data_IF_878568493673
#
_entry.id   IF_878568493673
#
_cell.length_a   1.000
_cell.length_b   1.000
_cell.length_c   1.000
_cell.angle_alpha   90.00
_cell.angle_beta   90.00
_cell.angle_gamma   90.00
#
_symmetry.space_group_name_H-M   'P 1'
#
loop_
_entity.id
_entity.type
_entity.pdbx_description
1 polymer ?
#
# COMPACT_ATOMS: atom_id res chain seq x y z
N UNK A 1 39.05 -84.97 76.21
CA UNK A 1 37.74 -84.50 76.08
C UNK A 1 37.72 -82.97 76.17
N UNK A 2 38.04 -82.06 77.83
CA UNK A 2 37.97 -81.10 78.02
C UNK A 2 38.82 -79.81 76.84
N UNK A 3 39.89 -80.26 76.77
CA UNK A 3 40.83 -79.76 75.79
C UNK A 3 40.40 -79.35 73.73
N UNK A 4 39.21 -80.78 73.68
CA UNK A 4 39.12 -80.25 72.25
C UNK A 4 37.60 -79.63 72.83
N UNK A 5 36.80 -79.87 73.46
CA UNK A 5 35.56 -78.96 73.93
C UNK A 5 36.30 -77.29 73.86
N UNK A 6 36.98 -77.46 74.51
CA UNK A 6 37.50 -75.58 74.60
C UNK A 6 38.00 -75.19 72.97
N UNK A 7 38.87 -75.81 72.16
CA UNK A 7 39.36 -75.62 71.14
C UNK A 7 37.79 -75.44 70.16
N UNK A 8 36.83 -76.53 70.37
CA UNK A 8 35.51 -76.23 69.40
C UNK A 8 34.48 -75.31 69.86
N UNK A 9 34.77 -74.75 71.40
CA UNK A 9 34.44 -73.49 71.82
C UNK A 9 34.92 -71.76 71.27
N UNK A 10 36.51 -72.14 71.71
CA UNK A 10 37.09 -71.00 70.29
C UNK A 10 36.68 -70.78 68.87
N UNK A 11 36.91 -71.62 68.58
CA UNK A 11 36.71 -71.14 67.06
C UNK A 11 34.82 -71.38 66.68
N UNK A 12 34.13 -71.51 67.56
CA UNK A 12 32.35 -71.14 67.51
C UNK A 12 32.40 -69.74 68.31
N UNK A 13 33.43 -68.80 69.21
CA UNK A 13 33.37 -68.00 69.35
C UNK A 13 33.94 -67.10 68.32
N UNK A 14 35.00 -67.32 67.32
CA UNK A 14 35.56 -66.47 66.66
C UNK A 14 34.29 -66.30 65.30
N UNK A 15 33.97 -67.30 65.25
CA UNK A 15 32.33 -67.69 63.90
C UNK A 15 31.75 -66.43 64.26
N UNK A 16 31.32 -66.82 65.80
CA UNK A 16 30.12 -65.67 65.89
C UNK A 16 30.56 -64.24 66.15
N UNK A 17 31.75 -64.01 66.42
CA UNK A 17 32.23 -62.83 66.20
C UNK A 17 31.93 -61.94 64.64
N UNK A 18 32.82 -63.01 63.50
CA UNK A 18 32.47 -63.38 62.43
C UNK A 18 31.10 -62.67 61.05
N UNK A 19 30.28 -63.49 61.85
CA UNK A 19 29.14 -63.61 61.77
C UNK A 19 28.16 -62.02 62.12
N UNK A 20 28.98 -61.45 63.50
CA UNK A 20 28.01 -60.52 63.88
C UNK A 20 28.78 -59.41 63.11
N UNK A 21 30.19 -59.47 62.98
CA UNK A 21 30.81 -58.31 62.12
C UNK A 21 29.89 -58.11 60.66
N UNK A 22 29.43 -59.60 60.19
CA UNK A 22 29.27 -59.14 58.37
C UNK A 22 27.71 -58.98 58.52
N UNK A 23 26.84 -58.71 59.71
CA UNK A 23 25.38 -58.65 60.08
C UNK A 23 25.78 -57.08 60.08
N UNK A 24 26.45 -56.97 60.86
CA UNK A 24 26.40 -54.86 60.73
C UNK A 24 27.15 -54.52 59.91
N UNK A 25 28.15 -54.75 59.08
CA UNK A 25 28.37 -54.83 57.43
C UNK A 25 27.22 -54.77 56.38
N UNK A 26 26.61 -55.76 56.42
CA UNK A 26 25.38 -55.80 55.33
C UNK A 26 23.77 -54.62 56.04
N UNK A 27 23.90 -54.77 57.49
CA UNK A 27 22.98 -53.56 57.99
C UNK A 27 23.27 -52.46 57.58
N UNK A 28 24.97 -51.75 57.35
CA UNK A 28 25.32 -50.62 56.75
C UNK A 28 25.22 -50.44 55.56
N UNK A 29 25.36 -51.43 54.69
CA UNK A 29 25.38 -51.53 53.06
C UNK A 29 23.53 -51.56 52.67
N UNK A 30 22.83 -52.34 53.53
CA UNK A 30 21.31 -51.74 53.32
C UNK A 30 20.92 -50.16 53.58
N UNK A 31 21.49 -49.82 55.05
CA UNK A 31 21.16 -48.67 54.94
C UNK A 31 21.35 -47.52 53.71
N UNK A 32 22.72 -47.81 53.57
CA UNK A 32 23.07 -47.19 52.26
C UNK A 32 22.49 -47.02 50.80
N UNK A 33 22.15 -48.26 50.71
CA UNK A 33 20.95 -48.85 49.63
C UNK A 33 20.11 -47.67 49.58
N UNK A 34 19.17 -47.92 50.95
CA UNK A 34 17.88 -47.14 51.32
C UNK A 34 17.91 -45.63 51.14
N UNK A 35 19.22 -44.76 51.48
CA UNK A 35 19.47 -43.48 51.20
C UNK A 35 19.46 -43.48 49.87
N UNK A 36 19.97 -44.01 48.57
CA UNK A 36 20.55 -44.38 47.42
C UNK A 36 19.46 -44.35 46.77
N UNK A 37 18.50 -45.07 46.82
CA UNK A 37 16.62 -45.44 46.51
C UNK A 37 16.14 -44.11 46.99
N UNK A 38 16.39 -43.53 47.88
CA UNK A 38 15.29 -42.39 48.17
C UNK A 38 15.72 -41.62 47.52
N UNK A 39 17.29 -41.20 47.30
CA UNK A 39 17.44 -40.08 46.35
C UNK A 39 17.18 -40.27 44.81
N UNK A 40 17.54 -41.24 44.72
CA UNK A 40 16.89 -41.56 42.98
C UNK A 40 15.30 -41.40 42.45
N UNK A 41 14.32 -41.67 43.79
CA UNK A 41 12.92 -41.48 43.50
C UNK A 41 12.52 -39.84 43.85
N UNK A 42 13.30 -38.87 44.75
CA UNK A 42 13.57 -37.90 45.06
C UNK A 42 13.66 -37.32 43.35
N UNK A 43 14.64 -37.86 42.57
CA UNK A 43 15.15 -37.08 40.98
C UNK A 43 14.02 -37.77 40.26
N UNK A 44 13.40 -39.11 40.40
CA UNK A 44 12.39 -39.40 39.54
C UNK A 44 10.80 -38.78 39.48
N UNK A 45 10.77 -38.29 40.70
CA UNK A 45 9.68 -37.31 40.16
C UNK A 45 9.94 -36.00 39.93
N UNK A 46 11.30 -35.03 40.56
CA UNK A 46 11.41 -34.49 39.88
C UNK A 46 11.63 -34.13 38.48
N UNK A 47 12.45 -35.43 37.59
CA UNK A 47 12.12 -35.11 36.09
C UNK A 47 10.79 -35.20 35.67
N UNK A 48 10.06 -36.22 36.51
CA UNK A 48 8.53 -36.65 35.73
C UNK A 48 7.90 -34.92 36.04
N UNK A 49 8.03 -34.25 36.70
CA UNK A 49 7.62 -32.42 37.32
C UNK A 49 8.00 -32.15 35.84
N UNK A 50 9.30 -31.85 35.35
CA UNK A 50 10.14 -31.12 34.13
C UNK A 50 9.42 -31.73 33.30
N UNK A 51 9.42 -33.19 32.78
CA UNK A 51 8.64 -33.79 31.56
C UNK A 51 7.47 -33.05 31.51
N UNK A 52 6.29 -32.94 32.28
CA UNK A 52 5.20 -32.42 32.07
C UNK A 52 4.99 -30.83 32.12
N UNK A 53 5.77 -30.42 32.60
CA UNK A 53 6.13 -28.95 32.12
C UNK A 53 6.40 -28.55 30.69
N UNK A 54 7.63 -29.06 30.33
CA UNK A 54 8.09 -29.20 28.97
C UNK A 54 6.90 -29.73 28.03
N UNK A 55 6.02 -31.22 28.56
CA UNK A 55 4.54 -31.12 27.44
C UNK A 55 3.83 -30.02 27.38
N UNK A 56 3.69 -29.07 28.49
CA UNK A 56 2.43 -28.10 28.73
C UNK A 56 3.10 -26.79 27.54
N UNK A 57 4.28 -26.71 27.33
CA UNK A 57 5.03 -25.89 26.68
C UNK A 57 4.94 -26.30 25.22
N UNK A 58 5.40 -27.41 24.95
CA UNK A 58 4.97 -27.91 23.67
C UNK A 58 3.41 -28.17 22.78
N UNK A 59 2.71 -28.02 23.73
CA UNK A 59 1.35 -28.25 23.31
C UNK A 59 0.82 -26.78 23.34
N UNK A 60 1.17 -25.68 24.10
CA UNK A 60 1.44 -24.34 23.82
C UNK A 60 1.63 -23.33 22.76
N UNK A 61 3.12 -24.43 22.21
CA UNK A 61 4.28 -23.87 20.88
C UNK A 61 3.29 -24.52 20.18
N UNK A 62 2.45 -25.35 19.91
CA UNK A 62 1.98 -26.07 18.79
C UNK A 62 0.77 -24.86 18.58
N UNK A 63 -0.50 -24.93 19.84
CA UNK A 63 -1.44 -24.10 19.25
C UNK A 63 -1.06 -22.94 18.89
N UNK A 64 -0.24 -21.89 19.11
CA UNK A 64 0.81 -20.81 18.76
C UNK A 64 0.77 -20.71 17.41
N UNK A 65 1.49 -21.94 16.82
CA UNK A 65 2.35 -22.25 15.38
C UNK A 65 1.15 -22.52 14.56
N UNK A 66 -0.13 -23.13 15.02
CA UNK A 66 -1.32 -23.60 14.28
C UNK A 66 -1.81 -21.76 13.91
N UNK A 67 -1.89 -21.33 15.09
CA UNK A 67 -2.98 -19.56 14.86
C UNK A 67 -2.01 -18.83 13.78
N UNK A 68 -0.60 -19.12 14.11
CA UNK A 68 0.54 -17.73 13.39
C UNK A 68 -0.01 -18.33 11.41
N UNK A 69 0.13 -19.50 11.56
CA UNK A 69 0.36 -20.23 10.14
C UNK A 69 -1.46 -20.26 9.67
N UNK A 70 -1.97 -19.92 10.34
CA UNK A 70 -3.88 -19.29 9.65
C UNK A 70 -3.58 -17.94 9.38
N UNK A 71 -3.13 -17.32 10.14
CA UNK A 71 -3.07 -16.04 10.36
C UNK A 71 -2.03 -15.76 9.05
N UNK A 72 -0.90 -16.45 8.35
CA UNK A 72 0.14 -16.04 7.39
C UNK A 72 -1.11 -16.74 5.96
N UNK A 73 -2.45 -17.62 6.28
CA UNK A 73 -3.17 -17.91 5.42
C UNK A 73 -3.82 -16.94 4.78
N UNK A 74 -4.27 -16.13 6.10
CA UNK A 74 -5.65 -14.67 5.50
C UNK A 74 -4.90 -13.99 5.11
N UNK A 75 -3.49 -13.74 5.66
CA UNK A 75 -2.43 -12.39 4.91
C UNK A 75 -2.00 -13.05 3.49
N UNK A 76 -1.63 -14.09 3.00
CA UNK A 76 -1.79 -14.25 1.72
C UNK A 76 -3.12 -13.81 0.79
N UNK A 77 -4.24 -14.80 1.22
CA UNK A 77 -5.36 -14.71 0.35
C UNK A 77 -6.00 -13.07 0.44
N UNK A 78 -5.27 -12.29 1.53
CA UNK A 78 -5.77 -10.79 1.73
C UNK A 78 -4.91 -10.07 0.54
N UNK A 79 -3.52 -10.36 0.20
CA UNK A 79 -2.73 -9.96 -0.43
C UNK A 79 -2.78 -10.53 -2.53
N UNK A 80 -3.49 -11.70 -1.73
CA UNK A 80 -3.82 -12.25 -3.84
C UNK A 80 -5.13 -11.42 -4.22
N UNK A 81 -6.20 -10.52 -3.46
CA UNK A 81 -7.36 -10.00 -3.35
C UNK A 81 -6.88 -8.46 -3.71
N UNK A 82 -6.09 -8.38 -3.03
CA UNK A 82 -5.61 -6.54 -3.47
C UNK A 82 -4.49 -6.57 -4.34
N UNK A 83 -4.11 -7.75 -5.16
CA UNK A 83 -3.23 -7.99 -6.40
C UNK A 83 -4.53 -8.05 -7.68
N UNK A 84 -5.47 -8.62 -7.37
CA UNK A 84 -6.82 -8.28 -8.53
C UNK A 84 -7.31 -6.74 -8.71
N UNK A 85 -7.22 -6.43 -7.12
CA UNK A 85 -7.68 -5.29 -7.31
C UNK A 85 -6.99 -3.98 -7.92
N UNK A 86 -5.69 -3.83 -7.80
CA UNK A 86 -4.65 -3.48 -8.61
C UNK A 86 -4.77 -3.86 -9.97
N UNK A 87 -4.96 -4.92 -10.58
CA UNK A 87 -4.81 -5.02 -11.89
C UNK A 87 -6.00 -4.75 -12.76
N UNK A 88 -7.06 -4.70 -11.81
CA UNK A 88 -8.28 -4.21 -12.53
C UNK A 88 -8.48 -2.75 -12.55
N UNK A 89 -7.35 -1.65 -11.58
CA UNK A 89 -7.93 -0.53 -11.91
C UNK A 89 -6.98 -0.01 -13.04
N UNK A 90 -6.11 -0.88 -12.59
CA UNK A 90 -4.33 -0.85 -13.61
C UNK A 90 -5.35 -0.68 -15.23
N UNK A 91 -6.35 -1.39 -15.81
CA UNK A 91 -6.61 -2.12 -17.02
C UNK A 91 -7.72 -0.56 -17.06
N UNK A 92 -8.29 -0.35 -16.18
CA UNK A 92 -9.21 0.62 -16.27
C UNK A 92 -8.91 2.16 -16.58
N UNK A 93 -7.52 2.28 -15.30
CA UNK A 93 -6.65 3.80 -15.79
C UNK A 93 -5.85 3.46 -17.16
N UNK A 94 -5.50 2.44 -18.23
CA UNK A 94 -5.43 2.41 -19.40
C UNK A 94 -6.46 2.64 -20.52
N UNK A 95 -7.53 2.34 -20.13
CA UNK A 95 -8.73 2.30 -21.20
C UNK A 95 -8.91 4.45 -20.48
N UNK A 96 -8.82 4.68 -19.32
CA UNK A 96 -9.10 6.17 -19.26
C UNK A 96 -7.83 6.82 -20.00
N UNK A 97 -6.92 6.57 -19.60
CA UNK A 97 -5.47 7.05 -21.09
C UNK A 97 -6.21 7.45 -22.57
N UNK A 98 -6.60 6.19 -22.90
CA UNK A 98 -6.84 5.74 -24.41
C UNK A 98 -7.66 6.73 -24.46
N UNK A 99 -8.74 6.51 -24.08
CA UNK A 99 -9.99 7.65 -24.16
C UNK A 99 -9.83 9.05 -24.07
N UNK A 100 -8.41 9.78 -23.32
CA UNK A 100 -7.94 11.02 -23.11
C UNK A 100 -7.52 11.02 -24.41
N UNK A 101 -6.12 10.28 -25.10
CA UNK A 101 -5.44 11.09 -25.94
C UNK A 101 -6.44 10.60 -27.22
N UNK A 102 -7.89 9.81 -27.65
CA UNK A 102 -8.93 9.39 -28.30
C UNK A 102 -9.61 11.30 -28.29
N UNK A 103 -10.01 12.09 -27.18
CA UNK A 103 -10.59 13.03 -27.27
C UNK A 103 -9.53 14.20 -27.36
N UNK A 104 -8.68 14.45 -27.02
CA UNK A 104 -7.21 15.21 -27.57
C UNK A 104 -7.16 15.44 -29.01
N UNK A 105 -7.02 14.07 -29.83
CA UNK A 105 -7.07 14.62 -31.29
C UNK A 105 -8.38 14.67 -31.43
N UNK A 106 -9.20 14.25 -31.02
CA UNK A 106 -10.65 14.85 -31.33
C UNK A 106 -10.70 16.56 -31.58
N UNK A 107 -10.29 17.18 -30.62
CA UNK A 107 -10.23 18.30 -29.89
C UNK A 107 -9.41 19.28 -31.21
N UNK A 108 -8.24 18.69 -31.40
CA UNK A 108 -7.52 19.46 -32.10
C UNK A 108 -7.74 19.41 -33.78
N UNK A 109 -8.50 18.15 -33.86
CA UNK A 109 -9.52 17.81 -35.49
C UNK A 109 -10.42 19.20 -35.72
N UNK A 110 -11.10 19.17 -34.21
CA UNK A 110 -12.22 19.94 -34.29
C UNK A 110 -11.47 21.62 -34.43
N UNK A 111 -10.57 21.84 -34.11
CA UNK A 111 -10.13 23.32 -33.55
C UNK A 111 -9.61 23.69 -35.59
N UNK A 112 -9.18 23.00 -35.89
CA UNK A 112 -8.64 22.93 -37.22
C UNK A 112 -9.81 22.78 -38.26
N UNK A 113 -10.71 22.04 -38.16
CA UNK A 113 -11.91 22.42 -38.63
C UNK A 113 -12.56 23.49 -38.58
N UNK A 114 -12.90 24.17 -37.32
CA UNK A 114 -13.17 25.15 -36.92
C UNK A 114 -12.55 26.37 -37.71
N UNK A 115 -11.09 26.45 -37.50
CA UNK A 115 -10.32 27.39 -38.31
C UNK A 115 -10.70 27.87 -39.76
N UNK A 116 -10.65 26.86 -40.58
CA UNK A 116 -10.46 26.16 -41.99
C UNK A 116 -12.31 26.54 -42.14
N UNK A 117 -13.27 26.64 -41.72
CA UNK A 117 -14.75 27.29 -41.66
C UNK A 117 -15.14 28.67 -41.33
N UNK A 118 -14.05 28.96 -40.47
CA UNK A 118 -14.05 30.36 -40.15
C UNK A 118 -13.40 31.26 -41.38
N UNK A 119 -11.89 30.50 -41.82
CA UNK A 119 -11.76 31.45 -43.24
C UNK A 119 -12.56 31.46 -44.26
N UNK A 120 -12.86 30.64 -44.45
CA UNK A 120 -13.95 29.83 -45.45
C UNK A 120 -15.52 31.24 -45.83
N UNK A 121 -16.17 31.53 -44.33
CA UNK A 121 -16.89 32.23 -44.25
C UNK A 121 -16.21 33.36 -43.94
N UNK A 122 -15.02 34.08 -43.64
CA UNK A 122 -14.47 35.63 -43.79
C UNK A 122 -14.65 35.94 -45.36
N UNK A 123 -14.07 34.99 -46.08
CA UNK A 123 -13.88 35.40 -47.60
C UNK A 123 -15.14 35.07 -48.65
N UNK A 124 -15.84 34.61 -48.05
CA UNK A 124 -17.76 34.52 -48.92
C UNK A 124 -17.94 35.84 -48.31
N UNK A 125 -17.93 36.02 -47.01
CA UNK A 125 -18.47 37.53 -46.54
C UNK A 125 -17.79 38.86 -47.12
N UNK A 126 -16.48 38.89 -47.55
CA UNK A 126 -15.34 39.58 -48.11
C UNK A 126 -16.04 40.07 -49.99
N UNK A 127 -16.28 38.95 -50.50
CA UNK A 127 -17.18 38.55 -51.43
C UNK A 127 -18.02 38.99 -51.90
N UNK A 128 -19.33 38.74 -50.95
CA UNK A 128 -20.14 39.41 -50.50
C UNK A 128 -20.33 41.15 -50.74
N UNK A 129 -19.23 41.68 -50.21
CA UNK A 129 -19.37 42.81 -49.32
C UNK A 129 -19.01 43.74 -50.61
N UNK A 130 -17.87 43.02 -51.51
CA UNK A 130 -17.34 43.69 -52.83
C UNK A 130 -18.05 43.54 -54.32
N UNK A 131 -19.05 42.71 -53.87
CA UNK A 131 -20.58 42.61 -55.02
C UNK A 131 -21.32 43.58 -54.72
N UNK A 132 -21.64 44.25 -53.84
CA UNK A 132 -22.40 45.12 -52.99
C UNK A 132 -21.92 46.40 -53.34
N UNK A 133 -20.90 46.80 -53.40
CA UNK A 133 -20.18 48.19 -53.91
C UNK A 133 -19.88 48.39 -55.09
N UNK A 134 -19.82 47.15 -56.01
CA UNK A 134 -20.19 47.47 -57.29
C UNK A 134 -20.93 46.61 -58.36
N UNK A 135 -22.45 47.69 -58.43
CA UNK A 135 -23.54 47.05 -59.32
C UNK A 135 -23.62 46.91 -60.36
N UNK A 136 -22.62 46.82 -61.44
CA UNK A 136 -22.37 47.28 -62.82
C UNK A 136 -23.24 45.87 -63.46
N UNK A 137 -23.72 44.90 -63.17
CA UNK A 137 -23.90 43.72 -64.01
C UNK A 137 -25.86 43.61 -63.67
N UNK A 138 -26.45 43.54 -65.00
CA UNK A 138 -27.52 43.48 -65.11
C UNK A 138 -28.30 41.79 -64.66
N UNK A 139 -29.57 41.97 -64.29
CA UNK A 139 -30.51 41.21 -64.43
C UNK A 139 -30.62 39.28 -63.02
N UNK A 140 -31.71 39.33 -63.41
CA UNK A 140 -32.04 38.14 -62.12
C UNK A 140 -31.12 37.08 -61.98
N UNK A 141 -29.92 36.89 -62.73
CA UNK A 141 -29.12 35.89 -62.66
C UNK A 141 -28.31 36.37 -61.58
N UNK A 142 -27.82 37.45 -61.40
CA UNK A 142 -26.95 38.20 -59.89
C UNK A 142 -28.07 38.06 -58.95
N UNK A 143 -29.33 38.29 -58.42
CA UNK A 143 -30.41 38.11 -57.98
C UNK A 143 -30.07 36.54 -57.06
N UNK A 144 -29.96 35.58 -58.06
CA UNK A 144 -30.26 33.81 -58.06
C UNK A 144 -29.01 33.80 -57.37
N UNK A 145 -27.90 34.28 -57.94
CA UNK A 145 -26.47 34.02 -57.32
C UNK A 145 -26.13 34.48 -56.31
N UNK A 146 -26.73 35.68 -55.70
CA UNK A 146 -26.70 36.30 -54.56
C UNK A 146 -27.68 35.32 -53.66
N UNK A 147 -28.87 35.20 -53.68
CA UNK A 147 -29.58 33.92 -53.18
C UNK A 147 -28.72 32.64 -52.77
N UNK A 148 -27.90 32.25 -53.77
CA UNK A 148 -27.54 30.84 -53.53
C UNK A 148 -26.17 31.10 -52.86
N UNK A 149 -25.23 32.16 -52.56
CA UNK A 149 -24.53 32.38 -52.49
C UNK A 149 -24.41 32.75 -50.97
N UNK A 150 -26.04 33.14 -50.38
CA UNK A 150 -26.66 33.59 -49.19
C UNK A 150 -26.92 32.13 -48.29
N UNK A 151 -27.83 31.43 -49.20
CA UNK A 151 -28.08 30.11 -48.99
C UNK A 151 -26.48 29.54 -48.47
N UNK A 152 -25.54 29.26 -49.17
CA UNK A 152 -24.38 28.69 -48.76
C UNK A 152 -23.78 29.53 -47.35
N UNK A 153 -23.38 30.90 -47.52
CA UNK A 153 -23.14 31.11 -46.30
C UNK A 153 -23.74 30.73 -45.06
N UNK A 154 -25.43 30.20 -45.22
CA UNK A 154 -26.16 30.23 -44.00
C UNK A 154 -26.11 28.50 -43.60
N UNK A 155 -26.10 27.83 -45.08
CA UNK A 155 -25.29 26.86 -44.22
C UNK A 155 -23.87 26.41 -43.74
N UNK A 156 -22.79 27.38 -44.06
CA UNK A 156 -21.57 27.03 -43.34
C UNK A 156 -21.85 28.08 -41.68
N UNK A 157 -22.41 29.00 -41.71
CA UNK A 157 -23.07 29.71 -40.35
C UNK A 157 -23.37 28.06 -39.07
N UNK A 158 -24.44 27.45 -39.98
CA UNK A 158 -25.08 26.45 -39.18
C UNK A 158 -23.59 25.51 -38.79
N UNK A 159 -23.03 25.18 -39.71
CA UNK A 159 -21.82 24.45 -39.64
C UNK A 159 -20.97 24.72 -38.15
N UNK A 160 -20.55 25.50 -38.69
CA UNK A 160 -19.98 26.26 -37.86
C UNK A 160 -20.32 26.53 -36.22
N UNK A 161 -21.28 26.84 -36.04
CA UNK A 161 -22.78 26.42 -34.85
C UNK A 161 -22.61 25.42 -34.16
N UNK A 162 -22.65 24.35 -35.17
CA UNK A 162 -22.60 22.77 -34.54
C UNK A 162 -21.50 22.99 -34.55
N UNK A 163 -20.60 22.70 -35.02
CA UNK A 163 -18.76 22.75 -34.41
C UNK A 163 -18.42 23.36 -33.09
N UNK A 164 -18.85 24.56 -32.87
CA UNK A 164 -19.12 25.42 -31.38
C UNK A 164 -19.32 24.60 -30.58
N UNK A 165 -20.80 24.23 -30.55
CA UNK A 165 -21.17 22.74 -29.71
C UNK A 165 -20.78 21.83 -29.42
N UNK A 166 -19.92 20.98 -30.74
CA UNK A 166 -19.00 19.84 -30.01
C UNK A 166 -18.30 20.25 -29.33
N UNK A 167 -17.60 21.41 -29.83
CA UNK A 167 -16.43 22.20 -29.08
C UNK A 167 -16.79 22.10 -27.44
N UNK A 168 -17.81 23.03 -27.46
CA UNK A 168 -17.94 22.88 -26.19
C UNK A 168 -18.92 21.41 -25.16
N UNK A 169 -18.80 20.58 -25.72
CA UNK A 169 -19.49 19.38 -24.96
C UNK A 169 -17.79 18.66 -24.72
N UNK A 170 -17.46 18.34 -25.76
CA UNK A 170 -15.81 17.91 -25.86
C UNK A 170 -14.94 18.81 -24.46
N UNK A 171 -15.06 19.73 -24.17
CA UNK A 171 -14.40 20.33 -23.47
C UNK A 171 -14.97 20.40 -21.86
N UNK A 172 -16.14 20.35 -22.08
CA UNK A 172 -16.92 19.81 -20.31
C UNK A 172 -16.62 18.31 -20.00
N UNK A 173 -16.43 17.51 -21.18
CA UNK A 173 -16.13 16.09 -21.02
C UNK A 173 -14.59 15.73 -20.32
N UNK A 174 -13.65 16.66 -21.31
CA UNK A 174 -12.34 16.71 -20.72
C UNK A 174 -12.15 17.79 -19.30
N UNK A 175 -12.94 18.45 -18.86
CA UNK A 175 -13.02 18.88 -18.09
C UNK A 175 -12.90 18.38 -16.14
N UNK A 176 -13.81 16.93 -16.64
CA UNK A 176 -13.88 15.93 -15.46
C UNK A 176 -12.86 14.62 -15.60
N UNK A 177 -12.19 14.18 -16.92
CA UNK A 177 -11.34 13.45 -17.04
C UNK A 177 -10.13 13.14 -16.42
N UNK A 178 -9.41 14.34 -16.19
CA UNK A 178 -8.31 14.64 -14.76
C UNK A 178 -8.34 14.57 -13.66
N UNK A 179 -9.76 14.84 -13.42
CA UNK A 179 -10.13 14.72 -12.07
C UNK A 179 -10.43 13.29 -11.59
N UNK A 180 -11.07 12.32 -12.42
CA UNK A 180 -11.13 11.04 -12.23
C UNK A 180 -10.31 9.91 -12.92
N UNK A 181 -8.90 10.23 -13.93
CA UNK A 181 -7.67 10.09 -13.87
C UNK A 181 -6.76 9.69 -12.43
N UNK A 182 -6.93 11.37 -11.91
CA UNK A 182 -6.24 11.74 -10.17
C UNK A 182 -6.73 10.76 -9.21
N UNK A 183 -8.34 10.41 -9.43
CA UNK A 183 -8.54 9.42 -8.21
C UNK A 183 -7.95 7.90 -8.68
N UNK A 184 -7.96 7.72 -9.94
CA UNK A 184 -7.60 6.16 -10.36
C UNK A 184 -5.81 6.23 -9.87
N UNK A 185 -5.08 6.97 -10.37
CA UNK A 185 -3.79 7.21 -9.76
C UNK A 185 -3.99 7.18 -8.21
N UNK A 186 -4.72 8.02 -7.34
CA UNK A 186 -4.45 7.74 -6.05
C UNK A 186 -5.13 6.33 -5.49
N UNK A 187 -5.83 5.99 -6.20
CA UNK A 187 -6.38 4.39 -5.66
C UNK A 187 -5.09 3.74 -5.51
N UNK A 188 -4.22 3.57 -6.64
CA UNK A 188 -3.29 3.05 -7.27
C UNK A 188 -2.09 3.31 -6.11
N UNK A 189 -1.95 3.90 -5.74
CA UNK A 189 -0.93 4.96 -4.74
C UNK A 189 -1.51 4.00 -3.35
N UNK A 190 -2.68 4.11 -3.13
CA UNK A 190 -2.58 3.56 -1.79
C UNK A 190 -2.84 2.18 -1.91
N UNK A 191 -2.98 1.37 -3.12
CA UNK A 191 -3.04 -0.38 -3.18
C UNK A 191 -1.40 -0.41 -3.72
N UNK A 192 -0.57 -0.13 -3.97
CA UNK A 192 0.88 -0.16 -3.73
C UNK A 192 1.82 -0.22 -2.17
N UNK A 193 1.36 0.90 -1.72
CA UNK A 193 1.27 1.27 -0.25
C UNK A 193 1.40 -0.32 0.33
N UNK A 194 -0.22 -0.65 0.76
CA UNK A 194 -0.78 -1.55 1.15
C UNK A 194 -0.07 -2.90 0.83
N UNK A 195 0.81 -3.02 -0.37
CA UNK A 195 1.33 -3.97 -1.67
C UNK A 195 3.01 -3.65 -0.57
N UNK A 196 3.10 -2.81 0.35
CA UNK A 196 4.63 -2.49 0.77
C UNK A 196 5.66 -1.82 -1.03
N UNK A 197 4.89 -1.36 -2.11
CA UNK A 197 5.66 -1.00 -2.89
C UNK A 197 5.53 0.17 -2.59
N UNK A 198 6.43 1.21 -2.06
CA UNK A 198 6.49 2.21 -2.05
C UNK A 198 7.57 3.53 -3.05
N UNK A 199 8.06 2.60 -4.17
CA UNK A 199 8.58 3.16 -5.09
C UNK A 199 7.38 3.47 -5.98
N UNK A 200 6.75 2.59 -6.43
CA UNK A 200 5.39 2.63 -7.79
C UNK A 200 4.70 3.21 -6.63
N UNK A 201 4.15 3.35 -5.44
CA UNK A 201 3.08 4.38 -4.76
C UNK A 201 3.51 6.05 -4.65
N UNK A 202 4.77 6.24 -4.94
CA UNK A 202 5.43 7.53 -4.70
C UNK A 202 4.82 8.01 -5.97
N UNK A 203 5.70 7.38 -7.18
CA UNK A 203 4.96 7.51 -8.79
C UNK A 203 3.63 8.33 -9.13
N UNK A 204 2.66 7.26 -8.65
CA UNK A 204 1.39 7.06 -8.62
C UNK A 204 0.81 8.61 -7.82
N UNK A 205 1.36 8.98 -6.62
CA UNK A 205 0.85 10.02 -6.30
C UNK A 205 1.35 11.25 -6.41
N UNK A 206 2.47 10.73 -7.03
CA UNK A 206 3.33 12.15 -8.06
C UNK A 206 2.45 12.63 -9.39
N UNK A 207 1.79 11.19 -9.49
CA UNK A 207 0.70 11.37 -11.29
C UNK A 207 -0.77 12.53 -10.68
N UNK A 208 -1.22 12.12 -9.37
CA UNK A 208 -2.24 12.75 -8.31
C UNK A 208 -2.08 14.15 -8.94
N UNK A 209 -0.60 14.82 -8.12
CA UNK A 209 0.00 15.70 -8.04
C UNK A 209 0.11 16.76 -9.14
N UNK A 210 0.65 16.14 -10.35
CA UNK A 210 0.55 16.54 -11.79
C UNK A 210 -0.79 16.68 -12.30
N UNK A 211 -1.78 16.30 -12.02
CA UNK A 211 -3.42 16.49 -12.36
C UNK A 211 -3.88 18.04 -11.11
N UNK A 212 -3.58 17.88 -9.98
CA UNK A 212 -4.21 18.59 -9.41
C UNK A 212 -3.05 18.53 -7.96
N UNK A 213 -2.23 20.14 -8.14
CA UNK A 213 -1.01 19.90 -7.14
C UNK A 213 -1.09 20.62 -6.06
N UNK A 214 -2.63 20.65 -5.82
CA UNK A 214 -3.05 21.10 -4.53
C UNK A 214 -4.25 19.96 -3.36
N UNK A 215 -3.66 18.54 -3.82
CA UNK A 215 -4.08 17.61 -3.99
C UNK A 215 -4.22 17.72 -2.33
N UNK A 216 -4.22 17.75 -0.91
CA UNK A 216 -3.77 17.70 0.24
C UNK A 216 -3.75 16.00 0.45
N UNK A 217 -4.57 15.12 0.56
CA UNK A 217 -4.55 13.84 0.49
C UNK A 217 -3.48 12.90 0.02
N UNK A 218 -3.22 13.44 -1.46
CA UNK A 218 -1.84 13.21 -2.08
C UNK A 218 -0.31 13.03 -1.20
N UNK A 219 -0.35 15.10 -1.19
CA UNK A 219 0.69 15.25 0.09
C UNK A 219 0.76 14.63 1.26
N UNK A 220 -0.52 14.31 1.66
CA UNK A 220 -0.03 13.37 3.11
C UNK A 220 0.72 12.09 2.98
N UNK A 221 -0.25 11.30 2.04
CA UNK A 221 0.33 9.61 1.57
C UNK A 221 1.56 9.71 1.02
N UNK A 222 2.33 10.67 0.52
CA UNK A 222 3.90 11.26 -0.28
C UNK A 222 4.56 11.26 0.99
N UNK A 223 4.29 12.26 1.99
CA UNK A 223 5.14 12.37 3.39
C UNK A 223 4.57 11.58 4.03
N UNK A 224 3.89 10.52 4.42
CA UNK A 224 3.88 9.30 5.26
C UNK A 224 4.49 8.19 4.53
N UNK A 225 4.84 8.37 3.30
CA UNK A 225 5.57 7.10 2.23
C UNK A 225 7.40 7.36 2.46
N UNK A 226 7.45 8.94 2.51
CA UNK A 226 9.03 9.35 3.09
C UNK A 226 9.18 8.86 4.33
N UNK A 227 8.42 9.32 5.45
CA UNK A 227 8.88 9.27 6.58
C UNK A 227 8.80 7.94 7.28
N UNK A 228 8.20 7.39 6.89
CA UNK A 228 7.68 6.09 7.52
C UNK A 228 8.54 5.00 7.10
N UNK A 229 8.68 4.81 5.63
CA UNK A 229 9.13 3.74 4.62
C UNK A 229 10.16 3.89 4.33
N UNK A 230 11.18 5.27 3.86
CA UNK A 230 12.25 5.42 3.24
C UNK A 230 13.04 5.83 3.86
N UNK A 231 12.31 6.98 4.88
CA UNK A 231 13.26 7.74 5.89
C UNK A 231 13.63 8.97 5.16
N UNK A 232 13.01 9.36 4.50
CA UNK A 232 13.63 11.09 3.70
C UNK A 232 12.97 11.77 4.08
N UNK A 233 13.93 12.01 5.55
CA UNK A 233 12.68 13.29 6.53
C UNK A 233 12.68 14.60 5.66
N UNK A 234 14.12 15.00 4.77
CA UNK A 234 13.28 16.60 3.81
C UNK A 234 12.58 16.42 2.71
N UNK A 235 12.06 15.06 2.34
CA UNK A 235 10.93 15.49 1.67
C UNK A 235 9.51 15.05 2.51
N UNK A 236 9.49 14.32 3.65
CA UNK A 236 8.24 13.84 4.10
C UNK A 236 7.93 15.38 5.21
N UNK A 237 9.06 15.86 5.49
CA UNK A 237 8.70 17.51 5.74
C UNK A 237 8.04 18.73 4.99
N UNK A 238 8.68 18.41 3.40
CA UNK A 238 8.08 19.27 2.67
C UNK A 238 6.81 18.71 2.28
N UNK A 239 6.38 17.29 1.59
CA UNK A 239 5.16 17.44 1.58
C UNK A 239 4.17 17.36 3.01
N UNK A 240 4.61 17.33 4.72
CA UNK A 240 3.60 17.34 5.32
C UNK A 240 3.26 18.97 5.80
N UNK A 241 4.12 19.71 5.29
CA UNK A 241 4.47 21.49 5.01
C UNK A 241 3.21 21.46 4.35
N UNK A 242 2.83 21.34 2.80
CA UNK A 242 1.84 21.52 1.98
C UNK A 242 0.74 20.53 2.48
N UNK A 243 0.74 19.70 2.94
CA UNK A 243 -0.63 19.36 3.81
C UNK A 243 -1.11 20.21 4.48
N UNK A 244 -0.48 20.24 5.50
CA UNK A 244 -0.66 21.18 6.50
C UNK A 244 -1.49 22.84 5.99
N UNK A 245 -0.63 23.08 4.67
CA UNK A 245 -1.51 24.56 4.40
C UNK A 245 -2.81 24.25 3.40
N UNK A 246 -3.06 23.04 3.14
CA UNK A 246 -4.20 23.00 2.32
C UNK A 246 -5.09 22.49 3.30
N UNK A 247 -4.70 21.50 4.63
CA UNK A 247 -5.92 21.15 5.60
C UNK A 247 -5.38 21.13 6.95
N UNK A 248 -5.38 21.86 7.44
CA UNK A 248 -5.37 22.31 8.78
C UNK A 248 -5.54 21.84 9.77
N UNK A 249 -6.74 21.42 9.81
CA UNK A 249 -8.30 21.34 10.51
C UNK A 249 -8.06 19.48 10.82
N UNK A 250 -7.52 18.98 9.70
CA UNK A 250 -7.63 17.60 9.74
C UNK A 250 -7.18 17.15 10.81
N UNK A 251 -7.91 15.63 10.93
CA UNK A 251 -7.55 14.62 11.61
C UNK A 251 -6.30 14.25 11.97
N UNK A 252 -5.32 13.98 10.95
CA UNK A 252 -3.75 14.13 10.91
C UNK A 252 -2.82 15.05 11.72
N UNK A 253 -3.43 16.29 11.15
CA UNK A 253 -2.79 17.22 11.43
C UNK A 253 -1.86 17.55 12.67
N UNK A 254 -2.50 17.33 13.72
CA UNK A 254 -1.69 17.17 14.83
C UNK A 254 -0.82 16.30 15.17
N UNK A 255 -0.77 15.44 14.44
CA UNK A 255 0.21 14.35 14.24
C UNK A 255 1.46 14.75 13.83
N UNK A 256 0.67 15.68 12.36
CA UNK A 256 2.16 15.87 11.35
C UNK A 256 2.80 17.21 11.59
N UNK A 257 1.67 18.49 12.63
CA UNK A 257 2.44 19.32 13.34
C UNK A 257 3.50 18.63 13.96
N UNK A 258 3.43 17.91 14.89
CA UNK A 258 4.42 16.78 16.15
C UNK A 258 5.64 16.23 15.25
N UNK A 259 5.47 15.77 14.09
CA UNK A 259 6.66 15.48 13.37
C UNK A 259 7.45 16.53 12.44
N UNK A 260 6.70 17.57 12.11
CA UNK A 260 7.69 18.86 11.49
C UNK A 260 8.42 19.20 12.69
N UNK A 261 7.57 19.84 13.86
CA UNK A 261 8.51 20.57 15.03
C UNK A 261 9.63 19.41 15.26
N UNK A 262 9.48 18.36 15.66
CA UNK A 262 10.39 17.07 16.44
C UNK A 262 12.21 17.30 15.10
N UNK A 263 11.86 17.06 13.96
CA UNK A 263 12.49 17.07 13.11
C UNK A 263 13.47 18.71 12.37
N UNK A 264 12.72 19.78 12.71
CA UNK A 264 12.99 20.89 12.37
C UNK A 264 14.12 20.89 13.85
N UNK A 265 13.47 21.19 15.09
CA UNK A 265 14.51 21.78 15.93
C UNK A 265 15.72 20.11 15.71
N UNK A 266 15.25 18.69 15.76
CA UNK A 266 16.92 18.36 15.64
C UNK A 266 17.93 18.62 14.03
N UNK A 267 17.37 19.27 13.19
CA UNK A 267 18.40 19.55 12.48
C UNK A 267 19.20 21.06 12.64
N UNK A 268 18.21 21.77 13.48
CA UNK A 268 18.83 22.64 14.26
C UNK A 268 20.06 22.54 15.16
N UNK A 269 19.76 21.31 15.82
CA UNK A 269 20.85 21.15 16.50
C UNK A 269 22.23 20.12 16.00
N UNK A 270 21.63 19.98 14.73
CA UNK A 270 23.04 19.11 14.46
C UNK A 270 23.65 20.21 13.64
N UNK A 271 23.31 21.34 12.99
CA UNK A 271 23.71 22.38 12.61
C UNK A 271 24.24 23.58 13.15
N UNK A 272 24.11 23.79 14.76
CA UNK A 272 25.20 24.19 15.27
C UNK A 272 26.40 23.58 16.24
#
# INVERSE_FOLDING_TARGET
AIKRLQKELEDSDGLVRQLTQDKELLKTQQNQLFIKLKNTESQLDTLKQQSQKLNQQNNYLKDEYITQSQEAGALKKQNEDLIKERDRLFVSLKQAEKRMGELEAGQDALIEKTRGLEKEVINYQAKLKSRKENPVVKGKVVAEESNQAQKSCRELERKYKEAIEQNRYLKEKYSKLPKENAVLHYNLGVLYVQNRDYTRAIAEFQKVLEYNPDDSEAHYNLGVVYSEYLNDRKKALEHFKKYLSLSPEDSEAERIRKYIVTWETLEQEQNE
#
